data_IF_479089627927
#
_entry.id   IF_479089627927
#
_cell.length_a   1.000
_cell.length_b   1.000
_cell.length_c   1.000
_cell.angle_alpha   90.00
_cell.angle_beta   90.00
_cell.angle_gamma   90.00
#
_symmetry.space_group_name_H-M   'P 1'
#
loop_
_entity.id
_entity.type
_entity.pdbx_description
1 polymer ?
#
# COMPACT_ATOMS: atom_id res chain seq x y z
N UNK A 1 -9.29 4.09 16.60
CA UNK A 1 -8.60 3.46 15.16
C UNK A 1 -7.09 4.50 14.60
N UNK A 2 -7.61 5.67 14.57
CA UNK A 2 -6.74 6.27 13.99
C UNK A 2 -5.40 6.64 14.81
N UNK A 3 -5.82 6.95 15.97
CA UNK A 3 -4.64 7.36 17.01
C UNK A 3 -3.65 6.00 17.37
N UNK A 4 -4.29 4.69 17.16
CA UNK A 4 -3.31 3.52 17.47
C UNK A 4 -2.23 3.43 16.07
N UNK A 5 -3.14 4.03 14.68
CA UNK A 5 -2.25 4.05 13.47
C UNK A 5 -0.98 4.86 13.73
N UNK A 6 -1.51 6.33 13.92
CA UNK A 6 -0.07 7.15 14.35
C UNK A 6 0.78 6.87 15.27
N UNK A 7 0.64 6.23 16.70
CA UNK A 7 1.15 5.70 17.84
C UNK A 7 2.30 4.84 16.91
N UNK A 8 2.07 3.66 15.95
CA UNK A 8 3.05 3.24 15.31
C UNK A 8 3.39 3.74 14.57
N UNK A 9 3.12 4.59 13.75
CA UNK A 9 3.93 5.31 12.52
C UNK A 9 5.42 6.13 13.48
N UNK A 10 4.85 7.21 14.48
CA UNK A 10 6.02 7.35 15.38
C UNK A 10 6.84 6.14 16.43
N UNK A 11 6.65 5.12 16.15
CA UNK A 11 7.27 4.12 16.39
C UNK A 11 8.58 3.90 15.65
N UNK A 12 7.74 3.62 13.98
CA UNK A 12 8.69 3.77 13.17
C UNK A 12 9.67 4.74 12.10
N UNK A 13 9.29 5.84 13.17
CA UNK A 13 10.36 7.16 13.14
C UNK A 13 9.37 8.04 11.40
N UNK A 14 8.74 7.20 10.29
CA UNK A 14 8.31 7.79 9.29
C UNK A 14 6.96 7.39 8.87
N UNK A 15 6.42 8.45 8.67
CA UNK A 15 4.89 8.40 7.92
C UNK A 15 4.35 7.46 7.06
N UNK A 16 3.63 6.55 6.60
CA UNK A 16 3.44 6.00 5.56
C UNK A 16 3.31 7.07 4.60
N UNK A 17 3.02 8.25 4.46
CA UNK A 17 3.10 9.22 3.56
C UNK A 17 4.47 9.39 2.90
N UNK A 18 5.30 9.51 4.03
CA UNK A 18 6.89 10.05 4.11
C UNK A 18 7.53 8.34 3.51
N UNK A 19 7.06 7.22 3.39
CA UNK A 19 8.10 6.15 3.16
C UNK A 19 8.44 6.62 1.96
N UNK A 20 10.09 6.09 1.98
CA UNK A 20 10.45 6.16 0.46
C UNK A 20 10.25 5.10 -0.52
N UNK A 21 10.34 4.91 -1.81
CA UNK A 21 10.65 4.02 -2.75
C UNK A 21 11.55 2.58 -2.23
N UNK A 22 12.22 3.45 -1.35
CA UNK A 22 13.88 1.92 -1.11
C UNK A 22 12.80 1.34 -0.27
N UNK A 23 12.58 1.82 0.92
CA UNK A 23 11.78 1.74 2.13
C UNK A 23 10.46 0.60 1.81
N UNK A 24 9.94 0.94 1.13
CA UNK A 24 8.70 -0.03 0.61
C UNK A 24 9.28 -1.54 -0.01
N UNK A 25 10.14 -1.03 -1.05
CA UNK A 25 11.10 -2.38 -1.35
C UNK A 25 11.59 -3.31 -0.34
N UNK A 26 12.15 -2.48 0.76
CA UNK A 26 13.31 -3.01 1.64
C UNK A 26 12.33 -3.63 2.69
N UNK A 27 11.06 -3.15 3.10
CA UNK A 27 10.23 -3.35 4.19
C UNK A 27 8.95 -3.80 4.12
N UNK A 28 8.93 -3.97 2.46
CA UNK A 28 7.27 -4.71 1.88
C UNK A 28 8.45 -6.15 1.53
N UNK A 29 8.47 -7.02 2.15
CA UNK A 29 8.73 -8.42 1.88
C UNK A 29 7.07 -8.86 1.07
N UNK A 30 7.17 -8.18 -0.14
CA UNK A 30 6.06 -9.07 -0.67
C UNK A 30 6.45 -10.52 -1.41
N UNK A 31 5.50 -11.31 -0.35
CA UNK A 31 5.65 -12.76 -1.34
C UNK A 31 4.85 -12.64 -2.14
N UNK A 32 5.81 -14.04 -3.07
CA UNK A 32 5.68 -14.42 -4.71
C UNK A 32 4.11 -13.79 -5.08
N UNK A 33 2.72 -14.38 -3.94
CA UNK A 33 1.95 -14.18 -4.36
C UNK A 33 1.28 -12.48 -4.07
N UNK A 34 2.08 -11.55 -3.57
CA UNK A 34 1.74 -10.07 -3.72
C UNK A 34 2.27 -9.68 -4.71
N UNK A 35 3.76 -10.00 -5.50
CA UNK A 35 4.29 -9.49 -6.47
C UNK A 35 3.05 -9.94 -7.61
N UNK A 36 2.73 -11.03 -7.76
CA UNK A 36 1.98 -11.79 -8.66
C UNK A 36 0.64 -10.83 -8.74
N UNK A 37 0.27 -10.69 -8.10
CA UNK A 37 -0.95 -9.73 -7.88
C UNK A 37 -0.58 -8.02 -8.16
N UNK A 38 0.58 -7.72 -8.06
CA UNK A 38 0.74 -6.79 -8.32
C UNK A 38 0.98 -5.79 -9.84
N UNK A 39 1.65 -7.25 -10.41
CA UNK A 39 1.96 -7.38 -12.01
C UNK A 39 0.71 -7.96 -12.83
N UNK A 40 -0.23 -8.07 -11.97
CA UNK A 40 -1.85 -8.11 -12.78
C UNK A 40 -2.34 -7.41 -12.31
N UNK A 41 -2.60 -6.45 -11.60
CA UNK A 41 -2.93 -4.88 -11.31
C UNK A 41 -2.68 -4.10 -12.51
N UNK A 42 -1.01 -4.05 -12.30
CA UNK A 42 -0.17 -3.21 -13.67
C UNK A 42 -0.85 -3.53 -14.43
N UNK A 43 -0.74 -5.07 -14.99
CA UNK A 43 -1.53 -5.48 -16.06
C UNK A 43 -2.51 -4.64 -17.28
N UNK A 44 -3.49 -4.86 -15.77
CA UNK A 44 -5.05 -4.72 -16.22
C UNK A 44 -5.26 -3.64 -16.22
N UNK A 45 -4.83 -2.77 -14.92
CA UNK A 45 -5.40 -1.39 -15.03
C UNK A 45 -4.19 -0.06 -15.68
N UNK A 46 -3.05 -0.89 -16.21
CA UNK A 46 -2.48 -0.33 -17.11
C UNK A 46 -1.05 1.28 -16.54
N UNK A 47 -0.99 0.43 -15.19
CA UNK A 47 -0.54 1.56 -13.98
C UNK A 47 0.70 2.06 -14.03
N UNK A 48 1.63 2.91 -14.66
CA UNK A 48 2.42 3.76 -14.14
C UNK A 48 3.57 3.15 -12.68
N UNK A 49 4.77 3.01 -13.21
CA UNK A 49 5.48 2.67 -11.70
C UNK A 49 5.06 3.64 -10.78
N UNK A 50 4.65 4.62 -10.85
CA UNK A 50 4.20 5.74 -9.86
C UNK A 50 3.05 5.73 -9.33
N UNK A 51 2.06 4.86 -9.93
CA UNK A 51 0.65 4.66 -9.69
C UNK A 51 0.66 3.54 -9.15
N UNK A 52 1.81 2.44 -9.01
CA UNK A 52 2.28 1.34 -8.33
C UNK A 52 2.17 1.70 -6.78
N UNK A 53 3.57 2.18 -6.97
CA UNK A 53 4.13 2.91 -5.74
C UNK A 53 3.00 3.94 -4.63
N UNK A 54 2.14 4.23 -5.03
CA UNK A 54 0.85 4.91 -4.37
C UNK A 54 -0.21 4.19 -3.83
N UNK A 55 -0.03 3.01 -4.60
CA UNK A 55 -1.05 1.68 -4.51
C UNK A 55 -0.31 1.21 -3.09
N UNK A 56 0.82 0.88 -3.01
CA UNK A 56 1.90 0.32 -2.18
C UNK A 56 1.79 1.71 -0.80
N UNK A 57 1.32 2.69 -0.93
CA UNK A 57 1.55 3.19 0.11
C UNK A 57 0.65 3.63 0.88
N UNK A 58 -0.78 3.10 -0.12
CA UNK A 58 -2.15 3.08 0.61
C UNK A 58 -2.45 1.62 1.18
N UNK A 59 -2.08 0.59 0.97
CA UNK A 59 -2.11 -0.97 1.17
C UNK A 59 -1.35 -0.78 2.65
N UNK A 60 -0.40 0.31 2.66
CA UNK A 60 0.25 0.52 4.15
C UNK A 60 -0.36 0.80 5.00
N UNK A 61 -0.66 1.86 4.13
CA UNK A 61 -2.36 2.62 5.73
C UNK A 61 -2.95 1.85 5.64
N UNK A 62 -3.38 0.80 4.92
CA UNK A 62 -5.11 0.28 4.98
C UNK A 62 -4.52 -1.12 5.95
N UNK A 63 -3.38 -1.53 5.80
CA UNK A 63 -2.49 -2.49 6.91
C UNK A 63 -2.55 -2.02 8.31
N UNK A 64 -1.77 -0.84 8.34
CA UNK A 64 -1.81 0.02 9.99
C UNK A 64 -2.74 0.17 10.53
N UNK A 65 -3.86 0.68 9.86
CA UNK A 65 -5.27 0.57 10.15
C UNK A 65 -6.02 -0.41 10.45
N UNK A 66 -5.62 -1.46 9.84
CA UNK A 66 -6.06 -2.55 10.15
C UNK A 66 -5.17 -3.47 11.63
N UNK A 67 -4.33 -3.15 11.97
CA UNK A 67 -3.44 -3.35 13.26
C UNK A 67 -2.01 -4.74 12.58
N UNK A 68 -2.17 -4.55 11.18
CA UNK A 68 -1.48 -5.77 11.32
C UNK A 68 0.00 -5.50 10.67
N UNK A 69 0.81 -6.13 10.94
CA UNK A 69 2.34 -5.39 10.65
C UNK A 69 2.85 -5.78 9.40
N UNK A 70 2.34 -6.73 8.55
CA UNK A 70 2.77 -6.94 7.54
C UNK A 70 1.55 -6.70 6.36
N UNK A 71 1.71 -6.50 5.24
CA UNK A 71 0.71 -6.40 3.64
C UNK A 71 0.56 -7.48 3.41
N UNK A 72 -1.23 -7.60 3.38
CA UNK A 72 -2.03 -8.73 3.47
C UNK A 72 -2.37 -8.21 1.62
N UNK A 73 -2.66 -9.73 0.84
CA UNK A 73 -3.39 -9.73 -0.63
C UNK A 73 -4.40 -8.56 -0.25
N UNK A 74 -5.84 -9.03 1.11
CA UNK A 74 -6.37 -7.84 1.46
C UNK A 74 -6.54 -6.33 1.28
N UNK A 75 -5.59 -6.21 1.85
CA UNK A 75 -4.76 -4.46 1.80
C UNK A 75 -4.29 -4.13 0.70
N UNK A 76 -3.98 -4.83 -0.53
CA UNK A 76 -3.17 -4.14 -1.50
C UNK A 76 -4.53 -4.52 -2.38
N UNK A 77 -5.59 -5.14 -2.26
CA UNK A 77 -6.89 -5.41 -3.00
C UNK A 77 -7.76 -4.03 -2.88
N UNK A 78 -8.00 -3.86 -1.58
CA UNK A 78 -8.51 -2.80 -1.17
C UNK A 78 -7.73 -1.50 -1.49
N UNK A 79 -6.99 -1.15 -1.44
CA UNK A 79 -5.95 -0.08 -2.27
C UNK A 79 -5.80 -0.07 -3.58
N UNK A 80 -5.60 -1.19 -4.27
CA UNK A 80 -6.07 -1.06 -5.97
C UNK A 80 -7.70 -0.61 -6.36
N UNK A 81 -8.59 -0.92 -4.99
CA UNK A 81 -10.14 -1.00 -5.35
C UNK A 81 -10.19 0.95 -5.00
N UNK A 82 -8.92 1.71 -4.31
CA UNK A 82 -9.80 2.78 -3.86
C UNK A 82 -9.22 3.86 -4.74
N UNK A 83 -8.07 3.18 -5.76
CA UNK A 83 -7.10 4.31 -6.14
C UNK A 83 -8.44 4.17 -7.99
N UNK A 84 -8.93 2.75 -8.59
CA UNK A 84 -10.14 2.86 -8.90
C UNK A 84 -11.63 3.58 -8.96
N UNK A 85 -11.63 4.28 -7.35
CA UNK A 85 -12.65 5.02 -7.38
C UNK A 85 -12.28 6.53 -7.08
N UNK A 86 -11.11 6.79 -6.92
CA UNK A 86 -11.11 7.47 -7.04
C UNK A 86 -10.77 8.28 -8.75
N UNK A 87 -10.38 7.15 -9.72
CA UNK A 87 -10.36 7.70 -11.16
C UNK A 87 -12.01 7.69 -11.95
N UNK A 88 -12.89 7.54 -10.79
CA UNK A 88 -14.50 8.35 -11.29
C UNK A 88 -14.80 9.42 -11.24
N UNK A 89 -13.89 9.58 -9.85
CA UNK A 89 -14.13 11.78 -9.66
C UNK A 89 -14.33 12.13 -10.28
N UNK A 90 -13.38 12.51 -11.28
CA UNK A 90 -13.11 14.00 -11.92
C UNK A 90 -13.79 14.18 -13.50
#
# INVERSE_FOLDING_TARGET
>A
RVDRARCRQMQRAVLNAQLSLDDIQIHCELGTRLEALIEKAVNHFRLSPRGVHRILKVARTIADLADSERILELHLQEAIGYRCLEACQT
#
